data_IF_300575918497
#
_entry.id   IF_300575918497
#
_cell.length_a   1.000
_cell.length_b   1.000
_cell.length_c   1.000
_cell.angle_alpha   90.00
_cell.angle_beta   90.00
_cell.angle_gamma   90.00
#
_symmetry.space_group_name_H-M   'P 1'
#
loop_
_entity.id
_entity.type
_entity.pdbx_description
1 polymer ?
#
# COMPACT_ATOMS: atom_id res chain seq x y z
N UNK A 1 17.97 32.10 47.22
CA UNK A 1 17.44 31.41 46.22
C UNK A 1 17.08 31.65 44.82
N UNK A 2 17.45 30.77 44.09
CA UNK A 2 16.89 31.25 42.31
C UNK A 2 16.44 29.63 42.27
N UNK A 3 15.17 29.57 42.63
CA UNK A 3 14.53 28.82 41.43
C UNK A 3 14.77 27.73 39.80
N UNK A 4 15.08 26.59 39.67
CA UNK A 4 15.40 26.04 39.06
C UNK A 4 13.96 26.00 37.72
N UNK A 5 13.62 26.36 36.57
CA UNK A 5 12.34 25.84 36.03
C UNK A 5 13.04 25.03 35.05
N UNK A 6 12.11 24.04 35.12
CA UNK A 6 12.02 22.75 33.90
C UNK A 6 12.13 22.82 32.45
N UNK A 7 12.52 22.31 32.06
CA UNK A 7 12.48 22.04 30.32
C UNK A 7 11.04 21.61 29.69
N UNK A 8 10.59 22.21 29.07
CA UNK A 8 8.85 22.09 28.49
C UNK A 8 9.11 20.87 27.21
N UNK A 9 8.33 19.64 27.11
CA UNK A 9 8.37 18.86 26.12
C UNK A 9 7.83 19.49 25.04
N UNK A 10 8.26 18.83 23.92
CA UNK A 10 7.58 19.13 22.56
C UNK A 10 6.31 18.72 22.01
N UNK A 11 5.17 19.31 21.22
CA UNK A 11 3.75 19.38 21.34
C UNK A 11 3.65 18.47 20.36
N UNK A 12 2.83 17.28 20.03
CA UNK A 12 2.65 16.54 19.00
C UNK A 12 2.26 17.11 17.66
N UNK A 13 2.62 17.22 16.97
CA UNK A 13 2.44 18.04 15.08
C UNK A 13 0.65 17.34 14.84
N UNK A 14 0.13 18.10 13.93
CA UNK A 14 -1.32 17.70 13.11
C UNK A 14 -1.43 16.87 12.27
N UNK A 15 -2.14 15.76 12.17
CA UNK A 15 -2.29 14.58 11.82
C UNK A 15 -3.08 15.39 10.69
N UNK A 16 -2.74 15.52 9.17
CA UNK A 16 -4.06 15.85 8.26
C UNK A 16 -4.27 14.34 7.88
N UNK A 17 -5.71 14.47 7.98
CA UNK A 17 -6.67 13.86 7.31
C UNK A 17 -7.21 14.33 6.09
N UNK A 18 -6.64 13.33 4.99
CA UNK A 18 -7.07 13.59 3.85
C UNK A 18 -8.11 12.42 3.95
N UNK A 19 -9.10 14.08 3.17
CA UNK A 19 -10.34 13.49 2.72
C UNK A 19 -10.71 12.65 1.16
N UNK A 20 -11.01 11.17 1.76
CA UNK A 20 -11.15 10.11 0.36
C UNK A 20 -11.82 10.64 -0.34
N UNK A 21 -11.80 11.15 -1.23
CA UNK A 21 -12.71 11.11 -2.18
C UNK A 21 -13.15 9.58 -2.89
N UNK A 22 -14.35 9.40 -2.96
CA UNK A 22 -15.35 8.51 -3.30
C UNK A 22 -14.62 7.45 -4.67
N UNK A 23 -14.02 6.60 -4.61
CA UNK A 23 -13.89 6.28 -6.20
C UNK A 23 -14.90 5.73 -7.01
N UNK A 24 -15.15 6.12 -8.12
CA UNK A 24 -16.03 5.45 -9.07
C UNK A 24 -15.53 4.37 -9.74
N UNK A 25 -16.89 3.25 -9.96
CA UNK A 25 -16.84 2.59 -10.57
C UNK A 25 -15.57 2.32 -11.70
N UNK A 26 -14.46 1.88 -12.18
CA UNK A 26 -13.23 1.66 -12.75
C UNK A 26 -13.84 0.34 -13.36
N UNK A 27 -14.04 0.19 -14.70
CA UNK A 27 -14.66 -1.04 -15.54
C UNK A 27 -13.82 -2.22 -15.15
N UNK A 28 -14.57 -3.10 -15.09
CA UNK A 28 -14.36 -4.82 -14.95
C UNK A 28 -13.06 -4.87 -15.73
N UNK A 29 -11.86 -5.32 -15.13
CA UNK A 29 -10.60 -5.74 -15.10
C UNK A 29 -11.33 -7.32 -15.68
N UNK A 30 -11.21 -7.74 -17.12
CA UNK A 30 -11.60 -9.32 -17.60
C UNK A 30 -10.95 -10.33 -17.35
N UNK A 31 -9.49 -10.20 -16.33
CA UNK A 31 -8.61 -11.41 -15.86
C UNK A 31 -8.80 -11.25 -14.74
N UNK A 32 -8.29 -12.15 -13.96
CA UNK A 32 -8.72 -12.66 -12.44
C UNK A 32 -7.07 -12.61 -11.89
N UNK A 33 -6.56 -11.11 -12.10
CA UNK A 33 -5.94 -10.38 -11.42
C UNK A 33 -5.13 -11.54 -10.06
N UNK A 34 -3.52 -12.26 -9.37
CA UNK A 34 -3.78 -12.69 -8.64
C UNK A 34 -3.29 -11.99 -7.68
N UNK A 35 -3.56 -11.96 -6.20
CA UNK A 35 -3.21 -10.50 -5.36
C UNK A 35 -2.29 -11.82 -4.08
N UNK A 36 -1.31 -11.45 -3.19
CA UNK A 36 -1.11 -11.74 -2.42
C UNK A 36 -2.41 -11.02 -1.40
N UNK A 37 -2.14 -12.74 -0.13
CA UNK A 37 -3.93 -12.43 1.35
C UNK A 37 -3.31 -11.99 2.42
N UNK A 38 -2.10 -11.77 2.78
CA UNK A 38 -1.21 -11.10 3.66
C UNK A 38 0.24 -10.63 3.42
N UNK A 39 0.55 -9.59 4.07
CA UNK A 39 2.03 -9.05 3.98
C UNK A 39 3.10 -10.34 3.86
N UNK A 40 4.01 -10.35 3.54
CA UNK A 40 4.82 -11.26 3.04
C UNK A 40 6.06 -11.49 4.47
N UNK A 41 6.26 -12.44 5.56
CA UNK A 41 6.88 -12.67 7.13
C UNK A 41 8.11 -12.12 6.33
N UNK A 42 9.00 -12.04 5.53
CA UNK A 42 9.87 -11.79 4.98
C UNK A 42 9.93 -10.10 5.18
N UNK A 43 9.30 -9.37 5.61
CA UNK A 43 8.83 -7.93 5.67
C UNK A 43 7.97 -7.07 7.43
N UNK A 44 8.03 -8.12 8.26
CA UNK A 44 7.64 -7.94 9.18
C UNK A 44 8.56 -7.27 9.58
N UNK A 45 9.48 -7.08 10.07
CA UNK A 45 10.87 -6.49 10.66
C UNK A 45 10.46 -4.74 9.96
N UNK A 46 9.28 -4.53 8.55
CA UNK A 46 9.88 -3.57 7.82
C UNK A 46 8.25 -3.04 8.43
N UNK A 47 8.23 -1.60 8.58
CA UNK A 47 6.85 -0.42 8.67
C UNK A 47 5.24 -1.16 8.02
N UNK A 48 4.66 -1.05 8.51
CA UNK A 48 3.26 -1.88 7.90
C UNK A 48 3.45 -1.35 6.03
N UNK A 49 3.28 0.20 5.87
CA UNK A 49 3.37 0.75 4.79
C UNK A 49 3.87 0.18 3.67
N UNK A 50 5.69 -0.26 4.22
CA UNK A 50 6.61 -0.30 3.27
C UNK A 50 6.67 -1.80 2.79
N UNK A 51 6.10 -3.17 4.66
CA UNK A 51 5.65 -4.26 3.98
C UNK A 51 4.95 -4.21 3.27
N UNK A 52 3.38 -3.83 2.76
CA UNK A 52 2.69 -3.90 1.85
C UNK A 52 3.44 -3.71 0.40
N UNK A 53 3.89 -2.49 0.28
CA UNK A 53 4.56 -2.82 -1.06
C UNK A 53 5.61 -3.30 -1.55
N UNK A 54 6.17 -3.96 -1.08
CA UNK A 54 7.10 -4.85 -1.45
C UNK A 54 6.07 -6.03 -1.52
N UNK A 55 5.45 -6.39 -0.90
CA UNK A 55 4.43 -7.89 -0.69
C UNK A 55 4.16 -8.02 -2.25
N UNK A 56 3.33 -6.88 -2.26
CA UNK A 56 2.87 -6.40 -3.73
C UNK A 56 3.37 -6.53 -4.94
N UNK A 57 4.48 -5.82 -4.64
CA UNK A 57 5.79 -5.90 -5.93
C UNK A 57 6.27 -7.26 -5.60
N UNK A 58 6.78 -7.47 -5.29
CA UNK A 58 7.34 -9.16 -5.64
C UNK A 58 5.87 -9.99 -6.24
N UNK A 59 4.71 -9.96 -5.80
CA UNK A 59 3.76 -10.91 -6.38
C UNK A 59 3.42 -9.87 -7.70
N UNK A 60 3.37 -8.53 -8.18
CA UNK A 60 3.29 -7.58 -9.19
C UNK A 60 4.37 -8.24 -10.46
N UNK A 61 5.85 -8.60 -9.97
CA UNK A 61 7.22 -9.21 -10.76
C UNK A 61 7.05 -10.22 -11.28
N UNK A 62 6.28 -11.33 -9.70
CA UNK A 62 6.03 -12.94 -9.92
C UNK A 62 4.36 -12.95 -11.03
N UNK A 63 3.74 -12.28 -11.08
CA UNK A 63 2.64 -11.87 -12.09
C UNK A 63 3.12 -12.02 -13.33
N UNK A 64 4.25 -10.98 -13.61
CA UNK A 64 4.86 -10.33 -14.76
C UNK A 64 5.59 -11.86 -15.38
N UNK A 65 6.79 -12.68 -14.59
CA UNK A 65 6.93 -13.54 -15.02
C UNK A 65 6.38 -14.53 -15.46
N UNK A 66 5.00 -14.95 -14.90
CA UNK A 66 4.24 -15.79 -15.22
C UNK A 66 3.09 -15.58 -16.40
N UNK A 67 3.28 -15.94 -17.26
CA UNK A 67 1.96 -15.72 -18.53
C UNK A 67 2.25 -14.37 -19.12
N UNK A 68 3.36 -13.71 -19.52
CA UNK A 68 3.69 -12.75 -20.01
C UNK A 68 2.75 -11.01 -18.83
N UNK A 69 2.93 -11.32 -17.87
CA UNK A 69 1.80 -10.49 -16.84
C UNK A 69 0.50 -10.88 -17.17
N UNK A 70 -0.29 -11.86 -17.55
CA UNK A 70 -1.73 -11.72 -17.83
C UNK A 70 -2.08 -12.27 -16.73
N UNK A 71 -1.43 -12.70 -15.32
CA UNK A 71 -1.73 -12.82 -14.18
C UNK A 71 -2.00 -11.39 -13.12
N UNK A 72 -1.65 -10.25 -13.97
CA UNK A 72 -1.74 -9.15 -13.48
C UNK A 72 -3.22 -8.34 -13.89
N UNK A 73 -4.30 -9.12 -14.33
CA UNK A 73 -5.66 -8.52 -14.67
C UNK A 73 -5.06 -7.54 -15.87
N UNK A 74 -3.96 -7.42 -16.60
CA UNK A 74 -3.91 -6.07 -17.35
C UNK A 74 -3.90 -5.03 -16.61
N UNK A 75 -3.36 -4.65 -15.20
CA UNK A 75 -3.04 -3.77 -14.81
C UNK A 75 -1.62 -3.59 -14.68
N UNK A 76 -1.32 -2.07 -15.00
CA UNK A 76 0.00 -1.41 -14.13
C UNK A 76 0.47 -1.66 -13.32
N UNK A 77 1.58 -1.57 -12.65
CA UNK A 77 2.04 -1.71 -10.78
C UNK A 77 1.32 -0.55 -10.50
N UNK A 78 1.02 0.78 -11.11
CA UNK A 78 0.83 2.19 -10.98
C UNK A 78 -0.08 2.94 -12.41
N UNK A 79 -0.86 3.21 -11.74
CA UNK A 79 -1.85 4.05 -13.62
C UNK A 79 -2.64 4.96 -12.73
N UNK A 80 -3.35 5.78 -13.31
CA UNK A 80 -4.11 6.98 -13.45
C UNK A 80 -5.53 6.53 -13.16
N UNK A 81 -5.44 6.37 -11.97
CA UNK A 81 -7.38 5.77 -11.35
C UNK A 81 -7.37 4.55 -10.89
N UNK A 82 -5.82 3.82 -10.99
CA UNK A 82 -5.83 2.39 -10.13
C UNK A 82 -4.27 1.84 -10.49
N UNK A 83 -4.37 0.50 -10.61
CA UNK A 83 -2.91 -0.17 -10.95
C UNK A 83 -2.99 -1.30 -9.75
N UNK A 84 -2.44 -2.27 -9.69
CA UNK A 84 -2.01 -3.60 -9.36
C UNK A 84 -1.62 -3.23 -7.83
N UNK A 85 -0.90 -2.33 -7.25
CA UNK A 85 -0.45 -1.96 -6.47
C UNK A 85 -1.33 -1.11 -5.68
N UNK A 86 -2.70 -0.68 -6.19
CA UNK A 86 -3.80 0.05 -5.16
C UNK A 86 -4.80 -1.10 -4.72
N UNK A 87 -5.05 -1.66 -5.88
CA UNK A 87 -6.07 -2.90 -5.11
C UNK A 87 -5.17 -3.92 -4.68
N UNK A 88 -3.97 -4.12 -4.56
CA UNK A 88 -3.25 -4.93 -3.87
C UNK A 88 -3.13 -4.26 -2.48
N UNK A 89 -2.83 -3.08 -2.32
CA UNK A 89 -2.58 -2.51 -0.95
C UNK A 89 -3.61 -2.46 -0.30
N UNK A 90 -5.11 -2.40 -0.93
CA UNK A 90 -6.19 -2.25 -0.15
C UNK A 90 -6.63 -3.39 -0.08
N UNK A 91 -6.47 -4.76 -0.93
CA UNK A 91 -6.98 -5.49 0.01
C UNK A 91 -6.05 -6.20 1.09
N UNK A 92 -4.48 -6.03 1.08
CA UNK A 92 -3.96 -5.75 2.33
C UNK A 92 -3.90 -5.40 3.86
N UNK A 93 -5.03 -4.04 3.80
CA UNK A 93 -5.54 -3.42 4.49
C UNK A 93 -6.94 -3.86 5.00
N UNK A 94 -6.82 -5.01 5.74
CA UNK A 94 -7.85 -6.16 6.44
C UNK A 94 -7.26 -5.10 8.28
#
# INVERSE_FOLDING_TARGET
SPNAASPAAPAPAPTTTATRSAPTPRSSVTGSAVFPRAVNPKYVSESAGKGRMHTCLDQYNANKATAGGANNGGMKWIEKGGGYYSVCNKGLKI
#
